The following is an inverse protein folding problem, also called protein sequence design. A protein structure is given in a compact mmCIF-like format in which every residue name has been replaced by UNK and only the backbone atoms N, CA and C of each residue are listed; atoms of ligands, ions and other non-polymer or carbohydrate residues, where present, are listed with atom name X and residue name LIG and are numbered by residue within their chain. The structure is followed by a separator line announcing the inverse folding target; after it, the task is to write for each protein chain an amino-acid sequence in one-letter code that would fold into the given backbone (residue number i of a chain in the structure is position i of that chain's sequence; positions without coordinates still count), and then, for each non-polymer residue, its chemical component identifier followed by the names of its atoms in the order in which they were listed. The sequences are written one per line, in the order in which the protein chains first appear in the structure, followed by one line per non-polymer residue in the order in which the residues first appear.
data_IF_469613681895
#
_entry.id   IF_469613681895
#
_cell.length_a   1.000
_cell.length_b   1.000
_cell.length_c   1.000
_cell.angle_alpha   90.00
_cell.angle_beta   90.00
_cell.angle_gamma   90.00
#
_symmetry.space_group_name_H-M   'P 1'
#
loop_
_entity.id
_entity.type
_entity.pdbx_description
1 polymer ?
#
# COMPACT_ATOMS: atom_id res chain seq x y z
N UNK A 1 -31.13 -4.73 -6.17
CA UNK A 1 -29.67 -4.54 -5.63
C UNK A 1 -29.38 -5.23 -4.69
N UNK A 2 -28.35 -5.77 -4.88
CA UNK A 2 -27.89 -7.02 -3.67
C UNK A 2 -27.04 -6.11 -2.40
N UNK A 3 -27.17 -6.22 -1.42
CA UNK A 3 -26.45 -5.74 0.12
C UNK A 3 -25.60 -6.51 0.88
N UNK A 4 -24.55 -6.20 0.79
CA UNK A 4 -24.17 -7.08 1.43
C UNK A 4 -23.46 -6.66 2.80
N UNK A 5 -23.91 -7.09 4.06
CA UNK A 5 -23.73 -6.28 5.74
C UNK A 5 -22.40 -7.48 6.13
N UNK A 6 -21.39 -6.85 6.53
CA UNK A 6 -20.35 -7.08 6.98
C UNK A 6 -20.30 -7.31 8.74
N UNK A 7 -20.41 -8.50 9.34
CA UNK A 7 -20.28 -8.30 11.43
C UNK A 7 -18.53 -8.64 11.35
N UNK A 8 -17.88 -8.95 10.46
CA UNK A 8 -16.71 -9.26 10.99
C UNK A 8 -15.51 -8.44 10.66
N UNK A 9 -14.81 -7.84 11.76
CA UNK A 9 -14.22 -7.13 12.88
C UNK A 9 -12.77 -6.89 12.83
N UNK A 10 -12.24 -8.36 12.14
CA UNK A 10 -10.81 -8.91 12.00
C UNK A 10 -10.13 -9.02 10.59
N UNK A 11 -8.98 -8.87 10.47
CA UNK A 11 -8.38 -9.51 9.31
C UNK A 11 -8.81 -10.56 8.75
N UNK A 12 -9.17 -10.58 7.44
CA UNK A 12 -9.04 -11.83 6.66
C UNK A 12 -8.13 -13.05 6.65
N UNK A 13 -6.47 -12.39 6.69
CA UNK A 13 -5.49 -13.20 6.70
C UNK A 13 -4.89 -12.22 7.97
N UNK A 14 -4.03 -13.34 8.48
CA UNK A 14 -3.37 -12.53 9.99
C UNK A 14 -1.86 -13.12 9.57
N UNK A 15 -0.91 -12.95 9.31
CA UNK A 15 0.67 -13.34 9.41
C UNK A 15 1.35 -12.55 10.51
N UNK A 16 2.02 -13.51 11.66
CA UNK A 16 2.96 -13.28 12.71
C UNK A 16 4.11 -14.19 12.70
N UNK A 17 5.48 -13.40 12.47
CA UNK A 17 6.64 -13.98 12.51
C UNK A 17 6.95 -15.12 11.41
N UNK A 18 6.00 -15.17 10.53
CA UNK A 18 6.17 -16.51 9.65
C UNK A 18 6.96 -15.82 8.36
N UNK A 19 7.60 -16.83 7.44
CA UNK A 19 8.55 -16.18 6.28
C UNK A 19 8.14 -17.56 5.09
N UNK A 20 8.31 -16.58 3.89
CA UNK A 20 8.48 -17.52 2.39
C UNK A 20 7.07 -18.24 2.39
N UNK A 21 5.67 -17.70 2.73
CA UNK A 21 4.42 -18.07 2.51
C UNK A 21 4.04 -17.11 1.43
N UNK A 22 3.22 -17.87 -0.02
CA UNK A 22 3.02 -17.50 -0.78
C UNK A 22 1.44 -17.54 -0.85
N UNK A 23 0.40 -16.65 -0.70
CA UNK A 23 -0.76 -16.44 -0.63
C UNK A 23 -1.25 -16.03 -2.34
N UNK A 24 -2.06 -16.75 -3.39
CA UNK A 24 -2.11 -16.65 -4.43
C UNK A 24 -3.06 -16.63 -4.79
N UNK A 25 -4.14 -16.03 -6.26
CA UNK A 25 -5.59 -16.22 -6.50
C UNK A 25 -6.72 -15.79 -5.77
N UNK A 26 -6.46 -15.11 -4.25
CA UNK A 26 -7.68 -15.46 -3.36
C UNK A 26 -8.43 -13.98 -3.98
N UNK A 27 -9.63 -14.42 -3.89
CA UNK A 27 -10.23 -13.17 -3.60
C UNK A 27 -10.64 -13.09 -1.52
N UNK A 28 -10.61 -11.83 -1.20
CA UNK A 28 -10.60 -11.16 -0.05
C UNK A 28 -11.69 -10.11 -0.07
N UNK A 29 -12.57 -10.25 1.19
CA UNK A 29 -13.51 -9.02 0.56
C UNK A 29 -14.32 -9.47 2.17
N UNK A 30 -15.38 -8.24 2.33
CA UNK A 30 -16.26 -7.84 3.18
C UNK A 30 -16.22 -8.12 4.09
N UNK A 31 -14.87 -7.41 4.96
CA UNK A 31 -14.15 -6.88 6.61
C UNK A 31 -14.13 -5.52 7.07
N UNK A 32 -14.76 -5.80 8.20
CA UNK A 32 -14.65 -4.11 8.67
C UNK A 32 -13.32 -3.59 9.05
N UNK A 33 -12.32 -4.59 9.44
CA UNK A 33 -10.62 -4.51 9.40
C UNK A 33 -9.95 -4.35 8.49
N UNK A 34 -8.41 -4.42 8.24
CA UNK A 34 -7.75 -4.78 7.27
C UNK A 34 -8.04 -5.87 6.27
N UNK A 35 -7.91 -6.02 4.96
CA UNK A 35 -7.86 -7.40 4.40
C UNK A 35 -6.63 -8.47 4.71
N UNK A 36 -4.92 -7.76 5.07
CA UNK A 36 -4.58 -8.79 5.53
C UNK A 36 -3.63 -7.79 6.25
N UNK A 37 -3.05 -8.18 7.43
CA UNK A 37 -2.13 -8.02 8.04
C UNK A 37 -0.43 -8.87 8.09
N UNK A 38 0.36 -8.32 8.08
CA UNK A 38 1.98 -9.32 8.15
C UNK A 38 2.55 -8.78 8.81
N UNK A 39 3.26 -9.35 10.00
CA UNK A 39 4.02 -8.48 11.16
C UNK A 39 5.10 -9.13 11.36
N UNK A 40 6.55 -8.87 11.35
CA UNK A 40 7.62 -9.84 11.04
C UNK A 40 7.36 -10.99 10.40
N UNK A 41 8.70 -12.13 10.74
CA UNK A 41 8.85 -12.96 9.48
C UNK A 41 9.94 -12.12 8.17
N UNK A 42 10.09 -12.87 6.78
CA UNK A 42 10.23 -12.53 5.88
C UNK A 42 9.64 -13.09 4.63
N UNK A 43 9.84 -12.65 3.45
CA UNK A 43 9.75 -12.87 2.00
C UNK A 43 8.48 -13.89 2.04
N UNK A 44 7.46 -12.71 2.62
CA UNK A 44 6.04 -13.30 2.92
C UNK A 44 5.49 -12.92 0.99
N UNK A 45 4.68 -13.32 0.29
CA UNK A 45 4.09 -12.91 -1.04
C UNK A 45 2.51 -12.66 -1.08
N UNK A 46 2.00 -11.63 -1.31
CA UNK A 46 0.42 -11.52 -1.66
C UNK A 46 0.43 -11.55 -3.26
N UNK A 47 -0.34 -12.62 -4.30
CA UNK A 47 0.31 -12.37 -5.45
C UNK A 47 -0.62 -12.66 -6.24
N UNK A 48 -1.47 -11.91 -7.11
CA UNK A 48 -2.39 -12.05 -8.00
C UNK A 48 -3.42 -12.21 -7.43
N UNK A 49 -4.23 -11.57 -6.17
CA UNK A 49 -5.07 -11.86 -5.41
C UNK A 49 -5.74 -10.22 -5.71
N UNK A 50 -7.43 -10.30 -5.38
CA UNK A 50 -8.57 -9.57 -5.52
C UNK A 50 -8.43 -9.16 -4.13
N UNK A 51 -8.28 -7.99 -3.78
CA UNK A 51 -9.12 -7.15 -2.60
C UNK A 51 -9.98 -5.85 -2.66
N UNK A 52 -10.95 -6.27 -2.05
CA UNK A 52 -11.82 -5.11 -2.15
C UNK A 52 -13.36 -5.51 -1.46
N UNK A 53 -13.99 -3.95 -1.21
CA UNK A 53 -14.81 -4.25 -0.31
C UNK A 53 -14.36 -4.20 1.28
N UNK A 54 -13.18 -3.82 1.77
CA UNK A 54 -12.72 -3.12 2.87
C UNK A 54 -13.15 -2.26 3.77
N UNK A 55 -13.21 -2.65 5.12
CA UNK A 55 -13.68 -1.16 5.76
C UNK A 55 -12.41 -0.69 5.91
N UNK A 56 -11.48 -1.15 5.97
CA UNK A 56 -10.41 -0.08 6.67
C UNK A 56 -9.21 -0.42 5.27
N UNK A 57 -7.95 -0.59 5.54
CA UNK A 57 -6.46 -0.77 4.67
C UNK A 57 -6.63 -2.39 4.10
N UNK A 58 -6.10 -2.37 2.88
CA UNK A 58 -6.28 -3.40 1.68
C UNK A 58 -5.10 -4.52 2.47
N UNK A 59 -3.86 -3.63 2.65
CA UNK A 59 -2.92 -4.67 3.15
C UNK A 59 -1.99 -3.85 3.67
N UNK A 60 -1.80 -4.38 5.33
CA UNK A 60 -0.92 -3.67 6.31
C UNK A 60 0.20 -4.65 6.25
N UNK A 61 1.66 -4.02 6.12
CA UNK A 61 3.02 -4.52 6.33
C UNK A 61 3.87 -4.03 7.66
N UNK A 62 3.95 -4.87 8.55
CA UNK A 62 4.47 -4.48 10.02
C UNK A 62 5.84 -5.34 10.24
N UNK A 63 7.36 -4.29 10.00
CA UNK A 63 8.36 -4.88 10.08
C UNK A 63 8.58 -6.29 9.07
N UNK A 64 9.77 -7.07 9.76
CA UNK A 64 10.17 -8.23 8.97
C UNK A 64 11.25 -7.70 7.65
N UNK A 65 11.59 -8.80 6.49
CA UNK A 65 11.56 -8.27 5.44
C UNK A 65 11.49 -8.77 4.55
N UNK A 66 11.37 -8.12 3.23
CA UNK A 66 11.31 -8.68 2.29
C UNK A 66 10.12 -9.04 1.43
N UNK A 67 8.77 -8.67 2.16
CA UNK A 67 7.64 -9.07 2.08
C UNK A 67 7.34 -8.37 0.91
N UNK A 68 6.30 -8.81 0.23
CA UNK A 68 5.31 -8.38 -1.01
C UNK A 68 4.22 -8.33 -1.79
N UNK A 69 3.28 -7.61 -2.20
CA UNK A 69 2.30 -7.48 -2.86
C UNK A 69 2.71 -7.36 -4.43
N UNK A 70 2.15 -8.70 -5.21
CA UNK A 70 2.19 -8.39 -6.23
C UNK A 70 1.55 -8.63 -7.64
N UNK A 71 0.91 -7.99 -8.72
CA UNK A 71 -0.05 -8.48 -9.73
C UNK A 71 -1.14 -8.57 -8.86
N UNK A 72 -1.82 -7.52 -8.35
CA UNK A 72 -2.96 -7.29 -7.31
C UNK A 72 -3.48 -6.87 -7.30
N UNK A 73 -5.05 -6.49 -7.71
CA UNK A 73 -6.01 -5.62 -7.45
C UNK A 73 -6.68 -4.96 -6.22
N UNK A 74 -6.78 -4.26 -6.04
CA UNK A 74 -7.34 -3.50 -4.49
C UNK A 74 -8.29 -2.19 -4.71
N UNK A 75 -9.10 -2.42 -4.95
CA UNK A 75 -10.26 -1.31 -4.83
C UNK A 75 -11.57 -1.53 -3.37
N UNK A 76 -12.19 0.10 -3.49
CA UNK A 76 -13.21 0.03 -3.46
C UNK A 76 -12.51 -0.47 -1.41
N UNK A 77 -11.97 0.27 -0.77
CA UNK A 77 -11.58 0.06 0.60
C UNK A 77 -11.90 1.29 1.42
N UNK A 78 -12.00 1.01 2.31
CA UNK A 78 -12.14 2.23 3.64
C UNK A 78 -11.38 3.17 3.73
N UNK A 79 -10.06 2.46 3.81
CA UNK A 79 -8.87 3.59 3.89
C UNK A 79 -7.71 3.43 2.79
N UNK A 80 -6.85 3.26 2.98
CA UNK A 80 -5.58 3.20 1.88
C UNK A 80 -5.68 1.58 1.30
N UNK A 81 -4.72 2.04 0.61
CA UNK A 81 -4.53 0.17 -0.61
C UNK A 81 -3.44 -0.50 0.26
N UNK A 82 -1.72 -0.38 0.18
CA UNK A 82 -1.22 -0.80 0.95
C UNK A 82 0.14 -0.06 1.65
N UNK A 83 0.00 -0.47 3.04
CA UNK A 83 0.80 0.30 3.96
C UNK A 83 2.36 -0.73 4.25
N UNK A 84 3.23 -0.23 4.21
CA UNK A 84 4.82 -1.04 4.03
C UNK A 84 5.03 -0.37 4.93
N UNK A 85 5.69 -0.85 6.78
CA UNK A 85 6.55 -0.30 7.24
C UNK A 85 7.74 -1.30 7.51
N UNK A 86 9.29 -0.69 7.08
CA UNK A 86 9.99 -1.47 7.60
C UNK A 86 11.70 -0.82 7.75
N UNK A 87 12.29 -1.70 7.39
CA UNK A 87 13.81 -1.31 7.76
C UNK A 87 14.18 -0.41 9.01
N UNK A 88 15.38 0.19 9.60
CA UNK A 88 15.91 0.48 10.60
C UNK A 88 16.76 2.04 9.75
N UNK A 89 16.28 3.00 10.38
CA UNK A 89 16.64 4.62 9.61
C UNK A 89 17.93 4.71 10.62
N UNK A 90 18.03 4.01 11.70
CA UNK A 90 19.16 4.84 12.74
C UNK A 90 20.48 4.36 11.72
N UNK A 91 20.77 3.00 11.14
CA UNK A 91 21.36 1.88 10.52
C UNK A 91 21.44 2.31 9.17
N UNK A 92 20.20 2.97 8.50
CA UNK A 92 19.60 2.51 7.20
C UNK A 92 19.66 0.99 6.37
N UNK A 93 19.66 0.28 7.71
CA UNK A 93 19.61 -1.09 6.94
C UNK A 93 18.21 -0.76 6.16
N UNK A 94 17.99 -1.56 4.85
CA UNK A 94 16.60 -1.79 4.22
C UNK A 94 15.94 -3.00 4.61
N UNK A 95 14.62 -2.39 4.60
CA UNK A 95 13.38 -3.23 4.85
C UNK A 95 12.97 -4.54 3.61
N UNK A 96 13.33 -4.18 2.05
CA UNK A 96 12.83 -4.71 1.23
C UNK A 96 11.53 -5.05 1.17
N UNK A 97 10.83 -4.54 1.54
CA UNK A 97 9.24 -3.99 0.91
C UNK A 97 9.12 -3.78 -0.16
N UNK A 98 7.93 -4.67 -0.86
CA UNK A 98 7.49 -3.74 -2.13
C UNK A 98 6.62 -4.02 -2.65
N UNK A 99 5.71 -3.35 -3.28
CA UNK A 99 4.53 -3.30 -4.13
C UNK A 99 4.95 -2.81 -5.99
N UNK A 100 4.48 -4.38 -6.55
CA UNK A 100 4.54 -3.81 -7.50
C UNK A 100 3.69 -4.37 -8.86
N UNK A 101 3.64 -4.70 -9.89
CA UNK A 101 2.60 -4.41 -10.70
C UNK A 101 1.05 -4.86 -10.38
N UNK A 102 0.46 -3.55 -9.19
CA UNK A 102 -1.07 -4.03 -8.97
C UNK A 102 -1.67 -2.80 -9.35
N UNK A 103 -3.03 -2.90 -8.88
CA UNK A 103 -3.55 -1.97 -9.83
C UNK A 103 -4.40 -1.18 -8.30
N UNK A 104 -4.45 -0.42 -8.35
CA UNK A 104 -5.15 0.43 -7.54
C UNK A 104 -6.09 1.47 -7.59
N UNK A 105 -7.48 1.61 -6.96
CA UNK A 105 -8.85 2.11 -7.86
C UNK A 105 -9.64 2.60 -6.50
N UNK A 106 -10.29 4.10 -6.92
CA UNK A 106 -11.67 3.88 -5.34
C UNK A 106 -11.51 3.18 -3.91
N UNK A 107 -10.10 3.70 -3.68
CA UNK A 107 -9.82 3.51 -2.38
C UNK A 107 -9.97 4.74 -1.88
N UNK A 108 -10.02 5.24 -0.32
CA UNK A 108 -10.25 6.04 0.74
C UNK A 108 -11.64 6.55 0.72
N UNK A 109 -12.95 5.71 0.72
CA UNK A 109 -13.97 5.55 1.13
C UNK A 109 -14.70 6.38 2.37
N UNK A 110 -13.88 6.15 3.34
CA UNK A 110 -14.54 6.73 4.39
C UNK A 110 -13.36 7.57 4.89
N UNK A 111 -12.55 7.50 4.94
CA UNK A 111 -11.03 8.31 4.83
C UNK A 111 -10.23 9.26 3.87
N UNK A 112 -10.14 10.25 3.30
CA UNK A 112 -10.12 11.06 2.72
C UNK A 112 -9.22 11.90 2.60
N UNK A 113 -7.89 11.95 3.51
CA UNK A 113 -7.28 12.37 3.74
C UNK A 113 -5.62 11.81 4.18
N UNK A 114 -4.86 11.66 3.80
CA UNK A 114 -3.54 10.72 3.99
C UNK A 114 -3.42 9.46 4.19
N UNK A 115 -4.62 8.74 3.20
CA UNK A 115 -4.89 7.77 2.86
C UNK A 115 -3.90 7.20 1.02
N UNK A 116 -3.16 7.10 1.29
CA UNK A 116 -2.54 6.71 -0.50
C UNK A 116 -3.04 5.11 -1.10
N UNK A 117 -2.61 4.83 -1.98
CA UNK A 117 -2.41 3.61 -2.31
C UNK A 117 -1.46 2.98 -1.75
N UNK A 118 -0.50 3.34 -2.22
CA UNK A 118 0.56 2.95 -1.36
C UNK A 118 1.27 3.75 -0.01
N UNK A 119 1.43 3.28 1.11
CA UNK A 119 2.28 4.33 1.86
C UNK A 119 3.34 3.60 2.06
N UNK A 120 4.62 3.93 2.54
CA UNK A 120 5.80 3.56 2.50
C UNK A 120 6.62 4.39 3.76
N UNK A 121 6.81 3.95 4.95
CA UNK A 121 7.58 4.22 5.82
C UNK A 121 9.16 3.42 6.23
N UNK A 122 10.07 3.98 6.37
CA UNK A 122 11.15 3.29 7.00
C UNK A 122 12.21 3.42 5.80
N UNK A 123 13.05 1.98 5.77
CA UNK A 123 13.87 2.66 4.66
C UNK A 123 14.10 1.64 3.34
N UNK A 124 14.40 1.77 2.43
CA UNK A 124 14.70 0.85 1.15
C UNK A 124 13.76 -0.02 0.83
N UNK A 125 12.27 0.37 0.50
CA UNK A 125 11.04 0.25 0.26
C UNK A 125 10.56 0.69 -1.16
N UNK A 126 10.06 -0.55 -2.09
CA UNK A 126 9.70 0.03 -3.60
C UNK A 126 8.12 -0.32 -3.62
N UNK A 127 7.89 1.10 -4.62
CA UNK A 127 6.80 0.89 -5.14
C UNK A 127 6.68 1.25 -7.05
N UNK A 128 6.35 0.13 -7.61
CA UNK A 128 7.08 0.13 -8.99
C UNK A 128 6.07 -0.63 -9.97
N UNK A 129 5.99 -0.18 -10.76
CA UNK A 129 5.08 -0.33 -12.11
C UNK A 129 3.48 -0.59 -11.67
N UNK A 130 3.38 0.24 -10.61
CA UNK A 130 1.37 0.13 -10.29
C UNK A 130 0.81 1.44 -11.05
N UNK A 131 -0.65 0.99 -11.50
CA UNK A 131 -1.90 1.73 -11.90
C UNK A 131 -2.59 2.14 -10.51
N UNK A 132 -2.23 3.39 -10.49
CA UNK A 132 -3.03 4.06 -9.68
C UNK A 132 -3.94 5.48 -10.24
N UNK A 133 -5.04 4.63 -9.53
CA UNK A 133 -5.99 5.87 -10.25
C UNK A 133 -7.73 5.88 -9.39
N UNK A 134 -8.36 7.10 -9.70
CA UNK A 134 -9.67 7.39 -9.29
C UNK A 134 -9.64 7.57 -7.54
N UNK A 135 -8.71 8.01 -6.94
CA UNK A 135 -8.13 8.45 -5.44
C UNK A 135 -8.29 9.86 -5.41
N UNK A 136 -8.48 9.92 -3.64
CA UNK A 136 -9.60 11.30 -3.38
C UNK A 136 -7.89 11.95 -2.39
N UNK A 137 -7.06 11.30 -2.57
CA UNK A 137 -5.86 12.21 -1.90
C UNK A 137 -4.70 11.68 -2.52
N UNK A 138 -3.18 11.19 -2.26
CA UNK A 138 -2.19 11.17 -3.17
C UNK A 138 -2.13 9.43 -3.18
N UNK A 139 -1.08 9.41 -4.57
CA UNK A 139 -1.14 8.10 -4.79
C UNK A 139 -0.43 7.37 -4.02
N UNK A 140 1.03 7.45 -3.55
CA UNK A 140 1.90 7.25 -2.92
C UNK A 140 2.01 8.13 -1.80
N UNK A 141 2.66 7.73 -0.69
CA UNK A 141 2.33 8.74 0.54
C UNK A 141 4.12 7.84 0.79
N UNK A 142 4.50 8.64 1.21
CA UNK A 142 6.70 8.08 1.81
C UNK A 142 7.00 8.82 2.72
N UNK A 143 7.39 8.45 3.81
CA UNK A 143 8.40 8.45 4.77
C UNK A 143 9.66 7.51 5.28
N UNK A 144 10.83 8.41 5.05
CA UNK A 144 12.29 7.62 5.28
C UNK A 144 13.01 8.39 4.18
N UNK A 145 13.99 6.63 4.30
CA UNK A 145 15.09 6.78 3.70
C UNK A 145 15.48 5.55 2.20
N UNK A 146 16.12 5.86 1.35
CA UNK A 146 16.57 5.25 -0.04
C UNK A 146 15.25 4.21 -0.62
N UNK A 147 14.03 5.01 -1.04
CA UNK A 147 12.57 4.51 -0.93
C UNK A 147 12.85 4.74 -2.53
N UNK A 148 11.81 3.75 -3.47
CA UNK A 148 12.08 3.61 -4.71
C UNK A 148 10.77 3.40 -5.40
N UNK A 149 10.47 4.62 -6.35
CA UNK A 149 9.37 4.65 -6.83
C UNK A 149 9.49 5.12 -8.38
N UNK A 150 9.10 3.82 -9.24
CA UNK A 150 9.41 3.77 -10.55
C UNK A 150 8.58 3.17 -11.40
N UNK A 151 8.43 3.77 -12.86
CA UNK A 151 7.39 2.96 -13.50
C UNK A 151 5.92 2.86 -13.34
N UNK A 152 5.57 3.62 -12.67
CA UNK A 152 3.83 3.65 -12.06
C UNK A 152 3.02 4.65 -13.50
N UNK A 153 2.08 4.34 -13.47
CA UNK A 153 0.93 5.08 -14.26
C UNK A 153 0.18 5.71 -13.33
N UNK A 154 0.15 7.02 -12.73
CA UNK A 154 -0.93 7.50 -11.62
C UNK A 154 -2.01 8.87 -12.90
N UNK A 155 -3.34 8.86 -12.55
CA UNK A 155 -3.96 9.42 -12.63
C UNK A 155 -4.90 9.36 -12.15
N UNK A 156 -6.14 11.06 -12.57
CA UNK A 156 -7.06 11.16 -11.73
C UNK A 156 -6.80 10.87 -10.06
N UNK A 157 -6.36 11.58 -9.57
CA UNK A 157 -5.93 11.63 -8.27
C UNK A 157 -5.94 13.02 -7.68
N UNK A 158 -6.16 13.23 -6.15
CA UNK A 158 -6.86 14.53 -5.45
C UNK A 158 -8.22 15.15 -5.78
N UNK A 159 -8.81 14.00 -6.08
CA UNK A 159 -10.15 14.34 -6.47
C UNK A 159 -11.17 15.06 -5.46
N UNK A 160 -10.72 14.93 -4.18
CA UNK A 160 -12.05 15.10 -3.00
C UNK A 160 -10.89 15.83 -1.77
N UNK A 161 -9.60 16.51 -2.04
CA UNK A 161 -8.92 16.96 -0.77
C UNK A 161 -7.94 17.77 -1.76
N UNK A 162 -7.05 19.01 -0.59
CA UNK A 162 -5.79 19.81 -1.45
C UNK A 162 -5.01 19.46 -0.45
N UNK A 163 -3.99 20.13 -0.70
CA UNK A 163 -2.16 20.38 -0.04
C UNK A 163 -1.90 18.79 -0.31
N UNK A 164 -1.47 18.36 -1.68
CA UNK A 164 -1.16 16.96 -2.34
C UNK A 164 -0.30 16.91 -3.08
N UNK A 165 0.39 15.62 -3.36
CA UNK A 165 0.79 15.58 -4.53
C UNK A 165 0.48 14.11 -4.95
N UNK A 166 0.70 14.09 -6.49
CA UNK A 166 0.58 12.61 -6.62
C UNK A 166 1.62 11.44 -5.59
N UNK A 167 2.66 11.82 -5.67
CA UNK A 167 3.96 11.08 -4.66
C UNK A 167 4.14 11.88 -3.57
N UNK A 168 3.82 11.92 -2.33
CA UNK A 168 3.79 13.10 -1.43
C UNK A 168 4.82 12.95 -0.36
N UNK A 169 5.37 13.79 -0.17
CA UNK A 169 6.34 13.48 1.67
C UNK A 169 6.56 14.96 1.98
N UNK A 170 7.11 14.72 3.47
CA UNK A 170 7.17 16.23 4.04
C UNK A 170 7.86 15.95 5.06
N UNK A 171 7.98 17.24 6.16
CA UNK A 171 8.22 17.29 7.36
C UNK A 171 9.09 16.82 8.14
N UNK A 172 9.83 16.31 7.43
CA UNK A 172 11.60 15.55 8.25
C UNK A 172 12.09 16.28 6.62
N UNK A 173 13.49 16.92 7.22
CA UNK A 173 14.87 17.08 6.55
C UNK A 173 15.49 15.77 6.48
N UNK A 174 15.64 15.04 7.59
CA UNK A 174 16.39 13.93 7.42
C UNK A 174 16.14 12.81 6.71
N UNK A 175 14.75 12.90 5.56
CA UNK A 175 14.68 12.01 4.70
C UNK A 175 15.35 12.13 3.22
N UNK A 176 15.84 11.04 2.88
CA UNK A 176 17.52 11.07 1.62
C UNK A 176 17.26 9.96 0.82
N UNK A 177 18.05 10.19 -0.14
CA UNK A 177 18.20 8.93 -0.70
C UNK A 177 16.78 8.39 -1.75
N UNK A 178 15.98 8.98 -1.55
CA UNK A 178 14.73 8.71 -2.22
C UNK A 178 14.35 8.96 -3.58
N UNK A 179 14.16 7.91 -4.51
CA UNK A 179 14.32 8.16 -6.13
C UNK A 179 12.95 8.14 -6.44
N UNK A 180 12.32 9.18 -7.08
CA UNK A 180 11.25 9.15 -7.99
C UNK A 180 11.62 9.11 -9.47
N UNK A 181 11.39 7.88 -10.37
CA UNK A 181 12.16 8.30 -11.81
C UNK A 181 10.79 7.33 -12.65
N UNK A 182 10.93 7.62 -14.21
CA UNK A 182 10.32 7.13 -15.12
C UNK A 182 8.42 7.02 -14.69
N UNK A 183 7.84 7.62 -13.67
CA UNK A 183 6.44 7.55 -13.56
C UNK A 183 5.60 8.12 -14.40
N UNK A 184 4.41 8.23 -15.08
CA UNK A 184 3.78 8.76 -16.05
C UNK A 184 2.81 9.41 -14.93
N UNK A 185 2.45 10.49 -14.77
CA UNK A 185 1.75 11.48 -13.81
C UNK A 185 0.84 12.28 -14.88
N UNK A 186 -0.51 11.89 -14.85
CA UNK A 186 -1.49 12.81 -15.50
C UNK A 186 -2.78 12.77 -15.41
N UNK A 187 -3.91 13.81 -15.95
CA UNK A 187 -4.70 14.48 -15.22
C UNK A 187 -5.23 14.87 -13.84
#
# INVERSE_FOLDING_TARGET
AETLLSLLDQPLLKLADVSNLTFRGLILEATRANAIEIRGGASNRIAGCLIRNIGNTGVVIEGGTGHAVVSSDVSDTGDGGVSLTGGDRQTLSPGGHFVENCHFQRLGRWSKCYVPAVAMTGVGLRASHNLIQDHPHCAILYWGNDHLMEFNEIHHIALETGDVGAIYTGRDYTFRGDKIRHNFIHH
#
